data_IF_831502937939
#
_entry.id   IF_831502937939
#
_cell.length_a   1.000
_cell.length_b   1.000
_cell.length_c   1.000
_cell.angle_alpha   90.00
_cell.angle_beta   90.00
_cell.angle_gamma   90.00
#
_symmetry.space_group_name_H-M   'P 1'
#
loop_
_entity.id
_entity.type
_entity.pdbx_description
1 polymer ?
#
# COMPACT_ATOMS: atom_id res chain seq x y z
N UNK A 1 2.25 -1.60 0.39
CA UNK A 1 3.57 -0.34 0.35
C UNK A 1 2.42 0.73 -0.16
N UNK A 2 2.17 2.02 0.33
CA UNK A 2 1.22 2.90 -0.27
C UNK A 2 1.91 4.30 -0.38
N UNK A 3 1.62 5.14 -1.37
CA UNK A 3 2.08 6.58 -1.27
C UNK A 3 0.98 7.48 -1.60
N UNK A 4 0.72 8.45 -0.68
CA UNK A 4 -0.21 9.31 -0.47
C UNK A 4 -0.31 10.87 -0.72
N UNK A 5 -1.65 11.29 -0.91
CA UNK A 5 -1.29 12.96 -1.08
C UNK A 5 -1.31 13.84 -0.03
N UNK A 6 -2.39 13.49 1.06
CA UNK A 6 -1.82 14.46 2.33
C UNK A 6 -2.18 13.88 3.99
N UNK A 7 -1.47 14.48 4.59
CA UNK A 7 -1.31 13.90 6.35
C UNK A 7 -1.43 15.30 6.80
N UNK A 8 -2.54 15.47 7.63
CA UNK A 8 -2.65 16.44 8.76
C UNK A 8 -1.23 16.61 9.06
N UNK A 9 -0.89 18.10 9.11
CA UNK A 9 0.42 18.44 9.41
C UNK A 9 1.08 18.27 11.23
N UNK A 10 1.51 17.20 11.20
CA UNK A 10 2.52 17.53 12.12
C UNK A 10 3.11 15.65 12.67
N UNK A 11 4.26 15.50 12.27
CA UNK A 11 5.16 14.75 12.74
C UNK A 11 5.41 13.13 12.42
N UNK A 12 6.65 12.60 11.87
CA UNK A 12 6.66 11.57 11.51
C UNK A 12 5.89 10.41 10.47
N UNK A 13 6.87 9.73 9.50
CA UNK A 13 6.08 8.84 8.65
C UNK A 13 5.64 7.41 9.45
N UNK A 14 3.99 7.02 9.49
CA UNK A 14 3.96 5.95 9.69
C UNK A 14 2.74 6.52 10.81
N UNK A 15 1.15 6.46 10.81
CA UNK A 15 -0.06 7.19 11.53
C UNK A 15 0.28 8.15 12.59
N UNK A 16 -0.75 9.04 11.95
CA UNK A 16 -1.33 10.06 13.55
C UNK A 16 -2.56 8.56 14.11
N UNK A 17 -2.86 9.30 15.39
CA UNK A 17 -3.33 8.26 15.70
C UNK A 17 -4.94 8.01 15.54
N UNK A 18 -5.44 7.11 14.71
CA UNK A 18 -6.24 7.15 14.66
C UNK A 18 -7.26 6.96 16.12
N UNK A 19 -8.14 7.91 16.15
CA UNK A 19 -8.72 8.08 17.09
C UNK A 19 -10.63 7.13 17.37
N UNK A 20 -10.36 6.56 16.22
CA UNK A 20 -11.26 6.24 15.49
C UNK A 20 -11.99 4.30 15.64
N UNK A 21 -12.83 4.25 17.14
CA UNK A 21 -12.30 2.38 17.30
C UNK A 21 -13.40 1.89 16.31
N UNK A 22 -13.72 2.16 15.53
CA UNK A 22 -14.39 1.77 13.79
C UNK A 22 -13.38 1.43 12.84
N UNK A 23 -12.32 1.58 12.89
CA UNK A 23 -11.13 1.55 11.96
C UNK A 23 -11.02 0.22 11.88
N UNK A 24 -11.25 -0.21 10.84
CA UNK A 24 -10.84 -0.65 9.93
C UNK A 24 -9.14 -0.75 8.82
N UNK A 25 -9.30 0.32 8.71
CA UNK A 25 -7.74 0.67 8.16
C UNK A 25 -6.60 0.33 9.14
N UNK A 26 -6.90 1.13 10.85
CA UNK A 26 -5.34 0.84 10.93
C UNK A 26 -4.52 -0.34 11.10
N UNK A 27 -5.67 -1.67 11.61
CA UNK A 27 -4.91 -2.81 11.91
C UNK A 27 -4.24 -3.71 10.81
N UNK A 28 -4.00 -2.30 9.43
CA UNK A 28 -3.30 -3.35 8.42
C UNK A 28 -2.09 -2.29 8.05
N UNK A 29 -1.90 -1.54 9.27
CA UNK A 29 -0.87 -0.33 9.10
C UNK A 29 0.35 -0.70 10.30
N UNK A 30 1.64 -0.53 9.29
CA UNK A 30 2.92 -1.04 9.74
C UNK A 30 3.29 0.30 10.63
N UNK A 31 3.49 0.21 11.71
CA UNK A 31 3.56 1.68 12.47
C UNK A 31 5.54 1.41 12.33
N UNK A 32 6.00 0.76 11.73
CA UNK A 32 7.82 0.87 11.62
C UNK A 32 7.84 1.87 10.68
N UNK A 33 9.18 2.44 11.49
CA UNK A 33 9.82 3.86 10.87
C UNK A 33 11.00 3.04 9.48
N UNK A 34 10.93 1.70 9.34
CA UNK A 34 12.02 1.20 9.04
C UNK A 34 11.34 -0.03 8.53
N UNK A 35 11.38 -0.69 7.23
CA UNK A 35 10.93 -2.23 7.18
C UNK A 35 12.62 -2.33 6.27
N UNK A 36 12.61 -2.95 7.15
CA UNK A 36 14.37 -4.30 6.79
C UNK A 36 13.52 -4.89 5.93
N UNK A 37 13.43 -5.25 4.41
CA UNK A 37 13.18 -5.77 3.54
C UNK A 37 13.53 -7.45 3.34
N UNK A 38 13.66 -8.38 3.83
CA UNK A 38 14.05 -9.66 4.28
C UNK A 38 14.27 -9.49 2.56
N UNK A 39 15.81 -9.93 2.66
CA UNK A 39 15.83 -10.56 0.91
C UNK A 39 15.36 -12.16 0.49
N UNK A 40 14.36 -12.22 1.71
CA UNK A 40 13.76 -13.69 1.43
C UNK A 40 12.26 -13.76 1.31
N UNK A 41 11.84 -13.52 -0.10
CA UNK A 41 10.79 -13.90 -0.46
C UNK A 41 9.98 -12.42 -1.01
N UNK A 42 10.24 -11.58 -2.47
CA UNK A 42 10.23 -10.18 -2.52
C UNK A 42 8.65 -10.22 -3.27
N UNK A 43 8.04 -11.74 -3.46
CA UNK A 43 6.84 -11.81 -4.20
C UNK A 43 5.41 -11.38 -4.06
N UNK A 44 5.94 -10.07 -2.52
CA UNK A 44 4.09 -10.44 -2.35
C UNK A 44 4.09 -8.47 -2.03
N UNK A 45 5.06 -8.04 -2.39
CA UNK A 45 5.29 -6.46 -2.27
C UNK A 45 4.82 -5.70 -3.43
N UNK A 46 3.85 -5.11 -3.46
CA UNK A 46 3.09 -3.94 -4.44
C UNK A 46 3.41 -2.51 -3.46
N UNK A 47 3.64 -2.33 -4.56
CA UNK A 47 3.68 -0.22 -4.73
C UNK A 47 2.61 -0.09 -5.09
N UNK A 48 1.85 1.07 -4.61
CA UNK A 48 0.38 2.09 -5.31
C UNK A 48 0.57 3.45 -4.75
N UNK A 49 0.02 4.24 -5.60
CA UNK A 49 -0.19 5.49 -5.18
C UNK A 49 -1.56 5.54 -5.11
N UNK A 50 -1.98 6.79 -4.08
CA UNK A 50 -3.68 7.08 -4.05
C UNK A 50 -3.70 8.48 -3.88
N UNK A 51 -3.98 9.30 -4.74
CA UNK A 51 -4.77 10.73 -4.47
C UNK A 51 -5.86 11.20 -3.41
N UNK A 52 -6.57 9.99 -3.12
CA UNK A 52 -7.89 9.87 -2.41
C UNK A 52 -7.20 9.41 -0.64
N UNK A 53 -8.17 9.49 0.31
CA UNK A 53 -7.53 8.93 1.42
C UNK A 53 -7.15 7.88 1.60
N UNK A 54 -6.47 7.42 2.27
CA UNK A 54 -5.65 6.09 2.76
C UNK A 54 -6.98 4.82 2.57
N UNK A 55 -7.57 5.07 3.77
CA UNK A 55 -8.55 4.81 3.85
C UNK A 55 -10.00 4.50 2.58
N UNK A 56 -10.29 4.88 2.18
CA UNK A 56 -10.75 4.68 0.51
C UNK A 56 -10.08 3.60 -0.47
N UNK A 57 -8.40 3.67 -0.52
CA UNK A 57 -7.74 3.03 -0.50
C UNK A 57 -7.71 1.27 -0.53
N UNK A 58 -7.56 1.34 0.85
CA UNK A 58 -7.78 0.40 1.66
C UNK A 58 -9.21 -0.53 1.39
N UNK A 59 -10.68 0.67 1.67
CA UNK A 59 -11.41 -0.40 1.25
C UNK A 59 -12.04 -1.14 -0.26
N UNK A 60 -11.24 -0.18 -0.71
CA UNK A 60 -11.78 -0.68 -2.48
C UNK A 60 -10.61 -1.91 -2.50
N UNK A 61 -9.13 -2.28 -2.31
CA UNK A 61 -8.59 -3.40 -1.93
C UNK A 61 -9.33 -4.24 -0.96
N UNK A 62 -9.96 -4.18 -0.22
CA UNK A 62 -10.39 -4.91 0.84
C UNK A 62 -11.64 -5.75 -0.35
N UNK A 63 -12.42 -4.87 -0.74
CA UNK A 63 -13.79 -5.32 -1.28
C UNK A 63 -13.15 -5.93 -2.07
N UNK A 64 -11.69 -5.84 -3.05
CA UNK A 64 -11.44 -6.64 -4.05
C UNK A 64 -10.70 -7.85 -3.71
N UNK A 65 -10.28 -8.22 -2.70
CA UNK A 65 -10.32 -9.38 -2.18
C UNK A 65 -11.18 -10.19 -1.86
N UNK A 66 -12.04 -9.74 -0.45
CA UNK A 66 -13.29 -10.17 -0.32
C UNK A 66 -14.47 -11.01 -1.40
N UNK A 67 -14.61 -9.89 -2.69
CA UNK A 67 -15.13 -10.78 -3.68
C UNK A 67 -14.49 -11.28 -4.28
N UNK A 68 -13.21 -11.84 -4.67
CA UNK A 68 -11.94 -12.72 -5.22
C UNK A 68 -12.11 -12.02 -6.77
N UNK A 69 -11.93 -10.71 -6.76
CA UNK A 69 -11.81 -9.86 -7.80
C UNK A 69 -10.38 -9.81 -8.43
N UNK A 70 -9.92 -10.46 -9.23
CA UNK A 70 -8.23 -10.66 -9.91
C UNK A 70 -8.09 -9.72 -11.07
N UNK A 71 -8.63 -8.48 -11.21
CA UNK A 71 -8.95 -7.48 -11.70
C UNK A 71 -7.34 -6.79 -11.61
N UNK A 72 -6.83 -6.98 -10.27
CA UNK A 72 -5.79 -5.80 -9.63
C UNK A 72 -4.79 -6.61 -9.74
N UNK A 73 -3.49 -6.50 -9.91
CA UNK A 73 -2.26 -7.11 -9.04
C UNK A 73 -2.71 -7.62 -8.11
N UNK A 74 -3.15 -7.02 -7.13
CA UNK A 74 -3.16 -7.43 -5.84
C UNK A 74 -4.22 -8.13 -5.68
N UNK A 75 -5.61 -8.24 -5.96
CA UNK A 75 -6.65 -8.90 -6.17
C UNK A 75 -6.02 -10.53 -6.78
N UNK A 76 -5.24 -10.57 -7.81
CA UNK A 76 -4.31 -11.73 -8.25
C UNK A 76 -3.87 -12.85 -7.58
N UNK A 77 -3.43 -11.48 -6.82
CA UNK A 77 -2.12 -12.35 -6.00
C UNK A 77 -2.92 -12.95 -4.71
N UNK A 78 -4.23 -12.08 -4.23
CA UNK A 78 -4.66 -13.18 -3.08
C UNK A 78 -6.00 -14.58 -3.78
N UNK A 79 -6.19 -13.95 -4.89
CA UNK A 79 -7.07 -15.04 -5.52
C UNK A 79 -5.88 -16.25 -5.76
N UNK A 80 -5.03 -16.19 -5.33
CA UNK A 80 -3.99 -17.28 -6.25
C UNK A 80 -3.19 -18.15 -5.11
N UNK A 81 -2.69 -17.34 -4.17
CA UNK A 81 -1.90 -18.07 -3.23
C UNK A 81 -2.51 -17.98 -1.89
N UNK A 82 -3.80 -18.54 -2.24
CA UNK A 82 -4.74 -19.33 -1.03
C UNK A 82 -4.55 -18.39 0.90
N UNK A 83 -3.94 -16.93 0.58
CA UNK A 83 -3.93 -15.37 1.25
C UNK A 83 -5.36 -15.45 1.49
N UNK A 84 -5.71 -14.29 2.80
CA UNK A 84 -6.74 -13.74 2.85
C UNK A 84 -6.32 -12.59 3.53
N UNK A 85 -7.03 -11.29 3.59
CA UNK A 85 -6.88 -10.42 4.47
C UNK A 85 -6.06 -10.18 5.53
N UNK A 86 -5.89 -11.36 6.15
CA UNK A 86 -5.36 -11.20 7.35
C UNK A 86 -3.44 -10.87 7.21
N UNK A 87 -3.35 -11.47 5.57
CA UNK A 87 -2.32 -11.41 5.28
C UNK A 87 -1.91 -9.98 5.15
N UNK A 88 -2.73 -8.88 4.57
CA UNK A 88 -2.09 -7.82 4.20
C UNK A 88 -1.63 -6.68 5.38
N UNK A 89 -0.69 -6.22 5.06
CA UNK A 89 0.38 -5.14 5.58
C UNK A 89 0.28 -4.11 4.82
N UNK A 90 0.20 -3.01 5.56
CA UNK A 90 0.44 -1.42 4.92
C UNK A 90 1.24 -0.89 5.62
N UNK A 91 2.79 -0.04 4.73
CA UNK A 91 3.22 1.25 5.16
C UNK A 91 3.28 1.88 4.15
N UNK A 92 2.84 3.37 4.80
CA UNK A 92 2.77 4.50 4.03
C UNK A 92 4.47 4.85 3.92
N UNK A 93 4.85 5.05 2.51
CA UNK A 93 6.18 5.69 2.38
C UNK A 93 6.37 7.18 2.53
N UNK A 94 5.27 7.43 1.75
CA UNK A 94 5.44 9.12 1.81
C UNK A 94 4.11 9.59 1.57
N UNK A 95 3.89 10.60 2.36
CA UNK A 95 2.84 11.86 2.49
C UNK A 95 2.86 13.46 1.72
N UNK A 96 1.83 14.16 1.69
CA UNK A 96 1.97 15.34 1.42
C UNK A 96 2.71 15.89 -0.13
N UNK A 97 2.00 14.87 -0.79
CA UNK A 97 2.50 15.29 -2.62
C UNK A 97 1.87 16.89 -2.71
N UNK A 98 1.77 17.98 -3.77
CA UNK A 98 0.91 18.69 -3.64
C UNK A 98 0.68 18.79 -5.09
N UNK A 99 0.72 17.96 -6.04
CA UNK A 99 0.51 17.50 -7.15
C UNK A 99 0.46 15.79 -7.57
N UNK A 100 -0.49 15.46 -8.68
CA UNK A 100 -0.31 13.84 -8.58
C UNK A 100 0.50 13.52 -9.78
N UNK A 101 1.49 14.86 -10.57
CA UNK A 101 2.53 14.36 -11.40
C UNK A 101 3.83 13.54 -10.43
N UNK A 102 3.79 14.52 -8.72
CA UNK A 102 5.06 14.37 -8.12
C UNK A 102 4.45 12.95 -7.62
N UNK A 103 3.70 12.64 -7.05
CA UNK A 103 3.19 11.52 -6.58
C UNK A 103 3.30 10.21 -7.33
N UNK A 104 2.80 10.09 -8.66
CA UNK A 104 3.40 9.13 -9.57
C UNK A 104 4.95 9.08 -10.19
N UNK A 105 5.47 10.48 -10.08
CA UNK A 105 6.69 10.12 -10.48
C UNK A 105 7.37 9.41 -8.86
N UNK A 106 7.07 9.93 -7.99
CA UNK A 106 7.78 9.05 -6.63
C UNK A 106 7.20 7.80 -6.38
N UNK A 107 5.67 6.97 -6.98
CA UNK A 107 5.38 5.99 -6.98
C UNK A 107 6.38 4.97 -7.96
N UNK A 108 6.80 5.30 -9.42
CA UNK A 108 7.47 4.91 -9.91
C UNK A 108 8.93 4.63 -9.51
N UNK A 109 9.64 5.87 -8.94
CA UNK A 109 10.85 5.86 -7.79
C UNK A 109 11.02 4.44 -7.12
N UNK A 110 9.98 4.37 -6.54
CA UNK A 110 10.13 3.30 -5.23
C UNK A 110 9.86 1.95 -6.19
N UNK A 111 8.63 1.98 -7.38
CA UNK A 111 9.00 0.72 -8.04
C UNK A 111 10.29 0.07 -8.58
N UNK A 112 11.05 1.13 -8.78
CA UNK A 112 11.93 0.75 -9.34
C UNK A 112 13.46 0.66 -8.30
N UNK A 113 13.30 1.38 -6.95
CA UNK A 113 14.27 1.15 -6.14
C UNK A 113 13.59 -0.15 -4.75
N UNK A 114 12.33 -0.66 -5.12
CA UNK A 114 11.94 -1.68 -4.65
C UNK A 114 11.69 -3.22 -5.76
N UNK A 115 12.10 -2.82 -6.99
CA UNK A 115 11.97 -3.50 -7.87
C UNK A 115 10.87 -5.09 -8.48
N UNK A 116 9.86 -3.97 -7.94
CA UNK A 116 8.35 -4.73 -7.71
C UNK A 116 8.00 -4.58 -8.84
N UNK A 117 8.39 -4.11 -9.64
CA UNK A 117 8.21 -4.61 -11.50
C UNK A 117 8.08 -5.94 -11.66
N UNK A 118 9.70 -6.47 -11.38
CA UNK A 118 10.31 -7.60 -11.73
C UNK A 118 9.80 -8.94 -10.99
N UNK A 119 9.88 -8.30 -9.28
CA UNK A 119 10.13 -9.57 -8.21
C UNK A 119 8.72 -9.05 -7.26
N UNK A 120 7.92 -8.43 -7.55
CA UNK A 120 7.04 -7.89 -6.80
C UNK A 120 5.59 -8.17 -7.43
N UNK A 121 4.43 -7.37 -7.01
CA UNK A 121 3.93 -7.37 -7.56
C UNK A 121 2.68 -5.95 -9.10
N UNK A 122 3.27 -5.48 -8.85
CA UNK A 122 3.21 -4.42 -9.76
C UNK A 122 3.38 -5.09 -11.26
N UNK A 123 2.31 -4.69 -11.70
CA UNK A 123 2.53 -5.05 -13.32
C UNK A 123 2.92 -4.04 -14.26
N UNK A 124 3.30 -4.27 -15.77
CA UNK A 124 3.67 -3.17 -16.29
C UNK A 124 2.51 -3.02 -17.47
N UNK A 125 1.07 -2.39 -17.09
CA UNK A 125 -0.07 -2.16 -17.69
C UNK A 125 0.45 -1.27 -19.25
#
# INVERSE_FOLDING_TARGET
>A
MIVRSALPKTTKAGTFPCNSIRCETCKYILCKDQVAIPNTQKRGIYIGETGQKLRTRMNHHRHKINTKSCDTSVGQHFCSQNHSLQDMQVLILKGNFKTERERKIYEFKCMELFNTLRQGLNFVT
#
